data_IF_172473499173
#
_entry.id   IF_172473499173
#
_cell.length_a   1.000
_cell.length_b   1.000
_cell.length_c   1.000
_cell.angle_alpha   90.00
_cell.angle_beta   90.00
_cell.angle_gamma   90.00
#
_symmetry.space_group_name_H-M   'P 1'
#
loop_
_entity.id
_entity.type
_entity.pdbx_description
1 polymer ?
#
# COMPACT_ATOMS: atom_id res chain seq x y z
N UNK A 1 -7.82 51.85 -33.64
CA UNK A 1 -8.39 50.44 -33.31
C UNK A 1 -7.78 49.38 -33.66
N UNK A 2 -7.50 48.39 -32.46
CA UNK A 2 -7.33 47.34 -31.87
C UNK A 2 -6.34 46.39 -33.30
N UNK A 3 -5.48 46.30 -33.03
CA UNK A 3 -4.95 44.76 -33.20
C UNK A 3 -3.88 44.58 -33.05
N UNK A 4 -3.41 44.58 -31.78
CA UNK A 4 -2.28 43.99 -31.16
C UNK A 4 -3.08 42.45 -31.06
N UNK A 5 -2.39 41.51 -31.95
CA UNK A 5 -3.23 40.16 -31.80
C UNK A 5 -2.16 39.14 -32.53
N UNK A 6 -1.39 38.51 -31.59
CA UNK A 6 -0.07 37.14 -32.37
C UNK A 6 0.72 37.47 -32.78
N UNK A 7 1.73 37.13 -31.98
CA UNK A 7 1.98 35.64 -31.33
C UNK A 7 3.05 35.84 -30.17
N UNK A 8 2.28 35.93 -29.25
CA UNK A 8 2.86 35.55 -27.66
C UNK A 8 3.21 33.64 -27.92
N UNK A 9 3.88 33.36 -27.55
CA UNK A 9 4.32 32.06 -26.54
C UNK A 9 5.19 30.94 -27.90
N UNK A 10 5.90 31.59 -28.46
CA UNK A 10 7.44 30.69 -28.65
C UNK A 10 8.13 30.20 -27.86
N UNK A 11 7.78 30.08 -26.03
CA UNK A 11 8.38 29.44 -25.56
C UNK A 11 7.92 28.36 -24.85
N UNK A 12 8.40 27.28 -26.05
CA UNK A 12 8.32 25.84 -25.63
C UNK A 12 8.89 25.48 -24.65
N UNK A 13 8.90 25.58 -23.43
CA UNK A 13 9.49 25.02 -22.09
C UNK A 13 9.30 23.30 -22.79
N UNK A 14 10.37 22.70 -23.20
CA UNK A 14 10.89 21.62 -23.30
C UNK A 14 11.10 21.03 -22.15
N UNK A 15 10.66 21.40 -20.72
CA UNK A 15 11.52 20.88 -19.48
C UNK A 15 9.97 19.54 -19.30
N UNK A 16 9.42 19.14 -19.84
CA UNK A 16 8.87 17.80 -19.39
C UNK A 16 8.64 16.38 -19.77
N UNK A 17 10.29 16.03 -19.69
CA UNK A 17 10.42 14.65 -20.38
C UNK A 17 11.36 13.83 -18.81
N UNK A 18 11.50 14.50 -18.09
CA UNK A 18 12.66 13.41 -16.76
C UNK A 18 11.53 12.95 -16.12
N UNK A 19 10.49 12.32 -16.27
CA UNK A 19 9.83 11.15 -15.47
C UNK A 19 10.86 10.58 -15.01
N UNK A 20 11.96 10.26 -14.88
CA UNK A 20 12.76 9.37 -13.74
C UNK A 20 11.85 8.39 -13.11
N UNK A 21 11.19 7.84 -13.03
CA UNK A 21 10.66 7.08 -12.08
C UNK A 21 11.74 5.21 -11.88
N UNK A 22 12.66 5.49 -11.76
CA UNK A 22 13.54 4.51 -11.20
C UNK A 22 13.49 4.55 -9.89
N UNK A 23 12.43 3.45 -9.57
CA UNK A 23 11.54 3.06 -8.64
C UNK A 23 12.47 1.45 -8.59
N UNK A 24 13.40 1.65 -7.77
CA UNK A 24 14.29 0.77 -7.60
C UNK A 24 13.12 -0.31 -6.51
N UNK A 25 12.97 -1.42 -7.31
CA UNK A 25 11.81 -1.97 -6.60
C UNK A 25 12.98 -2.45 -5.90
N UNK A 26 12.12 -2.46 -4.40
CA UNK A 26 12.83 -3.56 -3.59
C UNK A 26 12.67 -4.65 -3.59
N UNK A 27 14.31 -5.30 -3.40
CA UNK A 27 14.66 -6.01 -3.67
C UNK A 27 14.03 -7.50 -3.27
N UNK A 28 13.02 -7.15 -2.58
CA UNK A 28 12.20 -8.01 -1.54
C UNK A 28 10.95 -8.19 -2.62
N UNK A 29 10.27 -9.59 -2.74
CA UNK A 29 9.32 -10.04 -3.79
C UNK A 29 8.23 -9.52 -2.70
N UNK A 30 6.57 -8.83 -3.68
CA UNK A 30 6.05 -8.30 -3.08
C UNK A 30 4.99 -9.57 -2.93
N UNK A 31 5.31 -10.93 -3.02
CA UNK A 31 4.80 -11.88 -2.84
C UNK A 31 4.88 -12.44 -1.61
N UNK A 32 6.14 -12.00 -1.38
CA UNK A 32 6.92 -12.89 -0.54
C UNK A 32 5.93 -11.91 1.20
N UNK A 33 6.39 -10.51 0.82
CA UNK A 33 5.22 -9.73 2.01
C UNK A 33 3.86 -9.96 2.46
N UNK A 34 3.58 -9.94 1.30
CA UNK A 34 1.70 -10.81 0.57
C UNK A 34 1.60 -12.16 1.73
N UNK A 35 2.71 -12.91 1.33
CA UNK A 35 2.30 -14.22 2.10
C UNK A 35 3.05 -14.26 3.58
N UNK A 36 3.57 -13.99 4.06
CA UNK A 36 4.03 -13.84 5.43
C UNK A 36 2.89 -12.56 6.35
N UNK A 37 1.75 -11.63 5.41
CA UNK A 37 0.73 -11.35 6.21
C UNK A 37 -0.36 -11.82 5.95
N UNK A 38 -0.72 -12.67 5.19
CA UNK A 38 -1.68 -13.62 5.06
C UNK A 38 -1.31 -14.65 6.33
N UNK A 39 -0.35 -15.32 6.48
CA UNK A 39 0.25 -16.19 7.46
C UNK A 39 -0.15 -15.46 8.85
N UNK A 40 -0.01 -14.25 8.98
CA UNK A 40 -0.23 -13.59 10.43
C UNK A 40 -1.79 -13.49 10.46
N UNK A 41 -2.82 -13.26 9.68
CA UNK A 41 -4.28 -13.33 9.54
C UNK A 41 -4.73 -14.58 9.97
N UNK A 42 -4.55 -15.59 9.25
CA UNK A 42 -4.80 -16.86 8.70
C UNK A 42 -4.65 -17.66 10.31
N UNK A 43 -3.46 -17.72 11.00
CA UNK A 43 -3.40 -18.17 12.30
C UNK A 43 -4.12 -17.67 13.41
N UNK A 44 -5.04 -16.58 12.58
CA UNK A 44 -6.06 -16.17 13.90
C UNK A 44 -7.53 -16.70 13.62
N UNK A 45 -7.89 -17.31 12.43
CA UNK A 45 -9.14 -18.14 11.89
C UNK A 45 -8.94 -19.55 11.74
N UNK A 46 -9.90 -20.00 12.16
CA UNK A 46 -10.47 -21.39 11.84
C UNK A 46 -12.50 -21.65 11.45
N UNK A 47 -12.47 -22.16 10.60
CA UNK A 47 -13.57 -22.56 10.05
C UNK A 47 -14.91 -21.25 9.49
N UNK A 48 -14.22 -21.05 8.31
CA UNK A 48 -14.98 -19.96 7.50
C UNK A 48 -16.51 -20.00 7.68
N UNK A 49 -17.07 -18.81 7.61
CA UNK A 49 -18.08 -18.02 7.09
C UNK A 49 -17.41 -16.95 6.75
N UNK A 50 -18.00 -16.59 5.17
CA UNK A 50 -17.63 -15.64 4.15
C UNK A 50 -16.31 -15.05 3.91
N UNK A 51 -16.10 -14.75 2.46
CA UNK A 51 -15.03 -14.03 2.29
C UNK A 51 -14.90 -12.96 2.01
N UNK A 52 -14.20 -11.84 2.63
CA UNK A 52 -14.01 -10.76 2.69
C UNK A 52 -13.16 -10.07 1.64
N UNK A 53 -12.59 -9.57 0.69
CA UNK A 53 -12.09 -8.76 -0.08
C UNK A 53 -11.37 -7.14 0.61
N UNK A 54 -10.54 -7.36 1.50
CA UNK A 54 -10.26 -5.70 1.58
C UNK A 54 -8.99 -5.22 1.33
N UNK A 55 -9.25 -3.67 1.32
CA UNK A 55 -7.69 -2.88 1.31
C UNK A 55 -6.80 -2.73 2.21
N UNK A 56 -5.67 -3.17 2.33
CA UNK A 56 -5.11 -2.80 3.39
C UNK A 56 -3.82 -2.04 2.93
N UNK A 57 -3.40 -0.76 3.62
CA UNK A 57 -2.57 -0.01 3.04
C UNK A 57 -1.50 0.28 4.95
N UNK A 58 -0.23 -0.02 4.26
CA UNK A 58 0.73 -0.09 5.52
C UNK A 58 1.76 0.21 5.04
N UNK A 59 2.50 0.77 5.65
CA UNK A 59 4.10 1.14 5.58
C UNK A 59 5.03 0.14 6.86
N UNK A 60 6.28 0.27 6.67
CA UNK A 60 7.28 -0.27 7.77
C UNK A 60 7.95 0.62 8.28
N UNK A 61 8.17 0.33 9.78
CA UNK A 61 9.22 1.38 10.51
C UNK A 61 10.19 0.79 10.48
N UNK A 62 11.27 2.01 11.42
CA UNK A 62 13.23 1.50 10.95
C UNK A 62 13.58 0.58 11.87
N UNK A 63 12.14 -0.27 12.93
CA UNK A 63 12.32 -1.78 13.50
C UNK A 63 12.30 -3.17 12.31
N UNK A 64 11.35 -2.28 11.44
CA UNK A 64 11.00 -3.65 10.11
C UNK A 64 9.64 -3.84 10.64
N UNK A 65 9.16 -3.51 11.54
CA UNK A 65 7.40 -3.87 11.54
C UNK A 65 6.93 -3.62 10.62
N UNK A 66 5.06 -3.63 10.57
CA UNK A 66 3.98 -3.18 9.74
C UNK A 66 3.80 -2.11 10.56
N UNK A 67 3.65 -1.20 9.92
CA UNK A 67 2.62 0.48 10.72
C UNK A 67 1.56 0.13 9.42
N UNK A 68 0.20 -0.50 10.20
CA UNK A 68 -1.06 -0.31 9.12
C UNK A 68 -1.93 1.00 9.28
N UNK A 69 -1.33 1.77 8.20
CA UNK A 69 -1.82 3.18 7.94
C UNK A 69 -3.64 3.41 7.46
N UNK A 70 -3.90 2.36 6.95
CA UNK A 70 -5.86 2.17 6.26
C UNK A 70 -6.06 0.43 6.30
N UNK A 71 -7.27 0.51 6.29
CA UNK A 71 -7.68 -0.67 6.13
C UNK A 71 -9.34 0.05 5.04
N UNK A 72 -9.83 -0.69 4.13
CA UNK A 72 -10.37 -0.02 3.07
C UNK A 72 -11.85 -0.94 3.70
N UNK A 73 -12.42 -0.64 4.69
CA UNK A 73 -13.70 -1.27 5.53
C UNK A 73 -14.41 -0.36 6.58
N UNK A 74 -15.93 -0.50 6.53
CA UNK A 74 -16.27 0.14 7.56
C UNK A 74 -16.97 -0.60 9.02
N UNK A 75 -16.75 -1.50 9.09
CA UNK A 75 -17.04 -2.99 9.17
C UNK A 75 -15.60 -2.78 10.62
N UNK A 76 -16.50 -2.26 12.17
CA UNK A 76 -15.43 -2.49 13.28
C UNK A 76 -14.52 -4.04 13.37
N UNK A 77 -15.21 -4.50 13.07
CA UNK A 77 -14.53 -5.83 13.82
C UNK A 77 -13.62 -6.09 12.57
N UNK A 78 -13.90 -6.11 11.59
CA UNK A 78 -12.75 -6.20 10.38
C UNK A 78 -11.58 -5.34 10.55
N UNK A 79 -11.57 -4.02 11.26
CA UNK A 79 -10.98 -2.96 11.37
C UNK A 79 -9.96 -3.42 12.80
N UNK A 80 -10.66 -3.81 13.46
CA UNK A 80 -9.74 -4.21 14.58
C UNK A 80 -8.75 -5.59 14.46
N UNK A 81 -9.92 -6.18 14.10
CA UNK A 81 -9.77 -7.57 13.15
C UNK A 81 -7.47 -7.81 12.62
N UNK A 82 -7.82 -6.82 11.26
CA UNK A 82 -6.37 -6.27 10.76
C UNK A 82 -5.59 -5.95 11.59
N UNK A 83 -5.97 -5.06 12.45
CA UNK A 83 -4.83 -4.16 13.73
C UNK A 83 -3.97 -4.88 14.61
N UNK A 84 -5.29 -5.62 15.43
CA UNK A 84 -4.47 -6.52 15.93
C UNK A 84 -3.61 -7.83 15.47
N UNK A 85 -4.21 -8.03 14.75
CA UNK A 85 -3.18 -9.27 13.49
C UNK A 85 -2.08 -8.66 13.43
N UNK A 86 -2.19 -7.64 12.48
CA UNK A 86 -0.73 -7.44 11.63
C UNK A 86 -0.17 -6.16 11.98
N UNK A 87 -0.65 -4.95 13.16
CA UNK A 87 0.06 -3.96 13.33
C UNK A 87 1.23 -3.74 14.22
N UNK A 88 2.02 -3.48 14.14
CA UNK A 88 3.31 -3.80 14.93
C UNK A 88 4.13 -5.21 14.81
N UNK A 89 3.98 -6.09 13.83
CA UNK A 89 4.41 -7.28 13.51
C UNK A 89 5.51 -7.55 12.74
N UNK A 90 6.36 -8.13 12.88
CA UNK A 90 7.79 -8.46 12.11
C UNK A 90 7.49 -8.87 11.33
N UNK A 91 8.26 -8.68 9.89
CA UNK A 91 8.28 -9.97 8.87
C UNK A 91 9.84 -9.66 8.48
N UNK A 92 10.05 -11.18 7.48
CA UNK A 92 11.51 -11.26 7.35
C UNK A 92 11.21 -10.56 6.04
N UNK A 93 12.70 -9.60 6.01
CA UNK A 93 12.95 -8.82 4.62
C UNK A 93 11.63 -7.98 4.24
N UNK A 94 11.57 -6.85 5.64
CA UNK A 94 10.72 -5.75 5.48
C UNK A 94 11.08 -5.05 4.14
N UNK A 95 9.73 -4.14 3.81
CA UNK A 95 10.13 -3.08 2.30
C UNK A 95 10.94 -2.30 3.16
N UNK A 96 10.89 -0.85 1.68
CA UNK A 96 11.41 0.50 2.22
C UNK A 96 10.41 1.04 3.49
N UNK A 97 10.98 1.35 4.06
CA UNK A 97 10.60 2.13 5.45
C UNK A 97 10.02 3.94 4.73
N UNK A 98 9.15 4.49 5.10
CA UNK A 98 7.93 5.72 4.28
C UNK A 98 7.56 5.30 3.65
N UNK A 99 7.80 4.35 2.32
CA UNK A 99 6.84 3.61 1.24
C UNK A 99 5.66 3.09 2.09
N UNK A 100 4.42 3.68 1.58
CA UNK A 100 3.35 3.19 1.20
C UNK A 100 2.87 2.25 0.57
N UNK A 101 2.70 0.98 1.12
CA UNK A 101 2.24 -0.51 0.11
C UNK A 101 0.61 -0.31 0.39
N UNK A 102 -0.07 -0.87 -0.83
CA UNK A 102 -1.43 -1.46 -0.71
C UNK A 102 -1.56 -2.55 -1.15
N UNK A 103 -2.84 -3.75 -0.53
CA UNK A 103 -3.04 -4.33 -1.26
C UNK A 103 -4.33 -5.26 -0.43
N UNK A 104 -5.24 -6.25 -1.88
CA UNK A 104 -6.09 -6.76 -0.88
C UNK A 104 -5.75 -7.56 -0.53
N UNK A 105 -6.48 -8.15 0.66
CA UNK A 105 -6.50 -9.54 1.97
C UNK A 105 -7.94 -9.53 1.46
N UNK A 106 -7.79 -11.42 1.58
CA UNK A 106 -9.21 -11.92 1.88
C UNK A 106 -8.74 -12.36 3.66
N UNK A 107 -10.25 -11.82 4.31
CA UNK A 107 -10.47 -12.24 5.37
C UNK A 107 -11.34 -13.41 5.40
N UNK A 108 -11.44 -14.46 6.11
CA UNK A 108 -12.19 -15.35 6.38
C UNK A 108 -13.38 -15.22 7.63
N UNK A 109 -14.37 -14.81 8.23
CA UNK A 109 -14.81 -14.40 8.77
C UNK A 109 -15.62 -15.79 9.27
N UNK A 110 -15.96 -15.56 10.44
CA UNK A 110 -16.99 -16.65 11.07
C UNK A 110 -18.28 -16.60 11.66
#
# INVERSE_FOLDING_TARGET
MKKAKLFLVAFAIGTLGLFANNEETPSVSKDEIRKQIIELLETSTTDVAAEISVNITFTFNTEGEIVVLKVASIDKEILNFVRENVNGQKIENPGKVKRQYTMPISIVTK
#
